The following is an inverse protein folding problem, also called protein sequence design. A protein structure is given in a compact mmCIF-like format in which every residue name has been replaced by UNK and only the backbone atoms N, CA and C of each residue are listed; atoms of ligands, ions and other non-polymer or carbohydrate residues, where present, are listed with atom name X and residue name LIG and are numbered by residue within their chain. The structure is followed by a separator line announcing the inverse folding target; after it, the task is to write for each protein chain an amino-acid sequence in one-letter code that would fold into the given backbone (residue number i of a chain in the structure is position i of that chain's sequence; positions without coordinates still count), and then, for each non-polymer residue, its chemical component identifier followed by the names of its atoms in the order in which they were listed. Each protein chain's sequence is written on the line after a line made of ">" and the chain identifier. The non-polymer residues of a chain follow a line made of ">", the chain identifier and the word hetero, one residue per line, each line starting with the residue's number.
data_IF_382448749038
#
_entry.id   IF_382448749038
#
_cell.length_a   1.000
_cell.length_b   1.000
_cell.length_c   1.000
_cell.angle_alpha   90.00
_cell.angle_beta   90.00
_cell.angle_gamma   90.00
#
_symmetry.space_group_name_H-M   'P 1'
#
loop_
_entity.id
_entity.type
_entity.pdbx_description
1 polymer ?
#
# COMPACT_ATOMS: atom_id res chain seq x y z
N UNK A 1 -3.28 9.16 -11.92
CA UNK A 1 -3.94 8.45 -12.34
C UNK A 1 -3.91 6.75 -11.77
N UNK A 2 -5.03 6.36 -10.95
CA UNK A 2 -5.46 5.17 -10.23
C UNK A 2 -5.19 4.09 -11.12
N UNK A 3 -4.37 2.99 -11.46
CA UNK A 3 -4.19 2.08 -11.91
C UNK A 3 -4.56 0.97 -11.50
N UNK A 4 -5.90 1.23 -11.34
CA UNK A 4 -6.55 -0.15 -10.18
C UNK A 4 -6.66 -1.92 -11.41
N UNK A 5 -5.31 -2.16 -11.75
CA UNK A 5 -4.83 -3.51 -11.80
C UNK A 5 -5.12 -4.71 -11.18
N UNK A 6 -6.91 -5.17 -11.31
CA UNK A 6 -7.18 -6.14 -10.35
C UNK A 6 -6.91 -7.07 -11.19
N UNK A 7 -5.71 -7.62 -10.97
CA UNK A 7 -4.67 -8.57 -11.72
C UNK A 7 -5.68 -10.62 -11.86
N UNK A 8 -6.18 -10.10 -12.68
CA UNK A 8 -6.98 -11.27 -13.28
C UNK A 8 -6.32 -11.51 -14.78
N UNK A 9 -5.36 -12.56 -14.68
CA UNK A 9 -5.26 -13.20 -15.56
C UNK A 9 -4.53 -12.87 -16.96
N UNK A 10 -3.99 -11.33 -16.87
CA UNK A 10 -2.99 -11.73 -18.52
C UNK A 10 -1.95 -10.94 -17.92
N UNK A 11 -1.16 -12.26 -19.11
CA UNK A 11 0.50 -11.38 -19.53
C UNK A 11 1.82 -11.15 -18.58
N UNK A 12 3.32 -12.00 -19.03
CA UNK A 12 3.80 -12.46 -20.12
C UNK A 12 5.44 -12.49 -19.86
N UNK A 13 5.66 -13.59 -19.51
CA UNK A 13 7.17 -13.65 -19.36
C UNK A 13 8.18 -12.84 -17.99
N UNK A 14 8.93 -14.07 -17.11
CA UNK A 14 9.76 -14.04 -15.95
C UNK A 14 8.82 -13.94 -14.61
N UNK A 15 8.81 -14.93 -13.43
CA UNK A 15 9.29 -15.43 -12.40
C UNK A 15 8.10 -14.06 -11.88
N UNK A 16 7.07 -13.91 -12.16
CA UNK A 16 5.90 -13.35 -11.33
C UNK A 16 5.12 -14.66 -10.38
N UNK A 17 5.51 -14.40 -8.98
CA UNK A 17 4.65 -15.03 -8.34
C UNK A 17 3.54 -14.69 -8.12
N UNK A 18 2.31 -15.94 -7.87
CA UNK A 18 0.78 -15.40 -8.53
C UNK A 18 0.47 -15.51 -6.95
N UNK A 19 0.07 -14.91 -6.61
CA UNK A 19 -0.76 -14.31 -5.01
C UNK A 19 -2.16 -14.91 -4.89
N UNK A 20 -2.92 -15.36 -4.11
CA UNK A 20 -3.74 -15.82 -3.85
C UNK A 20 -4.96 -15.26 -3.36
N UNK A 21 -4.40 -13.89 -3.18
CA UNK A 21 -5.14 -12.50 -2.92
C UNK A 21 -5.41 -12.00 -3.93
N UNK A 22 -6.45 -11.01 -4.00
CA UNK A 22 -6.93 -9.59 -5.38
C UNK A 22 -5.77 -9.01 -4.74
N UNK A 23 -4.91 -8.03 -5.79
CA UNK A 23 -3.70 -7.06 -5.67
C UNK A 23 -4.46 -5.95 -6.16
N UNK A 24 -4.16 -4.93 -5.64
CA UNK A 24 -4.58 -3.57 -6.39
C UNK A 24 -3.63 -2.36 -6.28
N UNK A 25 -2.34 -2.03 -7.26
CA UNK A 25 -1.30 -1.45 -7.15
C UNK A 25 -1.92 -0.05 -7.70
N UNK A 26 -1.52 0.78 -6.82
CA UNK A 26 -1.37 2.45 -6.58
C UNK A 26 -0.24 3.34 -7.02
N UNK A 27 -0.17 3.43 -8.64
CA UNK A 27 1.18 4.45 -8.89
C UNK A 27 0.50 5.84 -9.54
N UNK A 28 1.41 6.55 -9.83
CA UNK A 28 1.23 7.19 -10.25
C UNK A 28 2.61 7.70 -11.38
N UNK A 29 2.40 8.52 -12.63
CA UNK A 29 3.07 8.49 -14.03
C UNK A 29 3.91 9.59 -13.86
N UNK A 30 3.67 10.91 -13.09
CA UNK A 30 4.29 12.28 -12.60
C UNK A 30 4.96 12.24 -11.26
N UNK A 31 6.26 13.20 -10.99
CA UNK A 31 6.90 12.71 -9.60
C UNK A 31 6.23 14.21 -9.25
N UNK A 32 5.55 14.24 -8.07
CA UNK A 32 5.00 15.10 -7.35
C UNK A 32 3.69 14.74 -6.42
N UNK A 33 3.13 15.69 -5.20
CA UNK A 33 1.91 15.17 -4.33
C UNK A 33 0.48 15.22 -4.80
N UNK A 34 0.14 13.86 -5.85
CA UNK A 34 -0.62 13.63 -6.46
C UNK A 34 -1.78 12.88 -6.27
N UNK A 35 -2.10 13.08 -5.02
CA UNK A 35 -3.45 12.41 -3.98
C UNK A 35 -3.79 11.11 -4.05
N UNK A 36 -2.18 10.52 -4.08
CA UNK A 36 -2.06 8.95 -3.86
C UNK A 36 -2.72 8.41 -2.24
N UNK A 37 -2.39 9.31 -1.43
CA UNK A 37 -2.38 8.50 0.16
C UNK A 37 -3.79 8.91 0.27
N UNK A 38 -4.23 10.27 0.21
CA UNK A 38 -6.04 10.35 0.20
C UNK A 38 -6.85 9.44 -0.35
N UNK A 39 -6.32 8.88 -1.96
CA UNK A 39 -7.30 7.88 -2.36
C UNK A 39 -7.17 6.78 -1.62
N UNK A 40 -5.84 6.55 -1.17
CA UNK A 40 -5.57 4.95 -0.97
C UNK A 40 -6.38 4.70 0.58
N UNK A 41 -6.39 6.00 1.62
CA UNK A 41 -7.33 5.70 2.62
C UNK A 41 -8.28 5.70 2.31
N UNK A 42 -8.91 6.52 1.29
CA UNK A 42 -10.73 6.24 0.48
C UNK A 42 -11.21 5.13 0.62
N UNK A 43 -10.00 4.35 -0.31
CA UNK A 43 -10.30 2.70 -1.12
C UNK A 43 -10.34 1.38 0.08
N UNK A 44 -9.03 1.58 1.28
CA UNK A 44 -9.11 1.28 2.39
C UNK A 44 -10.43 0.91 2.99
N UNK A 45 -10.91 2.14 3.23
CA UNK A 45 -11.89 2.42 4.31
C UNK A 45 -12.98 1.78 3.36
N UNK A 46 -13.35 2.36 2.11
CA UNK A 46 -14.46 1.69 1.55
C UNK A 46 -14.52 -0.01 1.27
N UNK A 47 -13.27 -0.85 0.91
CA UNK A 47 -13.11 -1.91 1.12
C UNK A 47 -13.40 -2.69 2.78
N UNK A 48 -12.84 -1.97 3.60
CA UNK A 48 -13.46 -2.40 5.17
C UNK A 48 -15.01 -2.36 5.36
N UNK A 49 -15.59 -1.32 4.57
CA UNK A 49 -17.17 -0.87 4.82
C UNK A 49 -17.44 -1.69 3.92
N UNK A 50 -17.16 -2.60 3.08
CA UNK A 50 -17.59 -3.73 2.27
C UNK A 50 -17.49 -5.20 3.15
N UNK A 51 -16.72 -4.98 4.13
CA UNK A 51 -16.49 -6.65 4.74
C UNK A 51 -15.01 -7.02 4.21
N UNK A 52 -14.14 -6.47 3.31
CA UNK A 52 -12.94 -6.80 3.14
C UNK A 52 -11.98 -6.47 4.45
N UNK A 53 -10.53 -7.32 4.22
CA UNK A 53 -9.48 -6.76 4.97
C UNK A 53 -8.76 -6.52 4.38
N UNK A 54 -7.92 -5.22 3.81
CA UNK A 54 -7.13 -5.03 2.78
C UNK A 54 -6.17 -5.07 4.23
N UNK A 55 -4.58 -5.69 3.43
CA UNK A 55 -3.40 -4.71 3.42
C UNK A 55 -2.70 -3.90 2.65
N UNK A 56 -1.95 -3.23 3.23
CA UNK A 56 -1.36 -2.25 2.93
C UNK A 56 0.16 -2.36 2.47
N UNK A 57 0.58 -2.22 1.08
CA UNK A 57 2.04 -2.28 1.16
C UNK A 57 2.58 -1.16 0.65
N UNK A 58 3.14 -0.59 1.13
CA UNK A 58 3.92 0.91 1.22
C UNK A 58 5.55 0.52 0.59
N UNK A 59 6.88 1.02 0.05
CA UNK A 59 7.99 1.26 -0.13
C UNK A 59 8.74 1.54 1.48
N UNK A 60 8.07 2.53 2.39
CA UNK A 60 8.73 2.79 3.77
C UNK A 60 9.61 4.12 3.48
N UNK A 61 8.87 5.09 2.25
CA UNK A 61 10.23 6.29 1.43
C UNK A 61 10.45 6.63 2.88
N UNK A 62 11.92 7.09 3.43
CA UNK A 62 12.47 7.86 4.23
C UNK A 62 12.65 6.96 5.59
N UNK A 63 11.77 6.18 5.34
CA UNK A 63 12.37 4.85 7.03
C UNK A 63 13.74 4.25 6.60
N UNK A 64 14.12 3.76 8.06
CA UNK A 64 15.58 3.41 8.14
C UNK A 64 15.43 1.91 8.77
N UNK A 65 14.78 1.21 8.60
CA UNK A 65 14.42 -0.05 9.29
C UNK A 65 15.64 -0.88 9.08
N UNK A 66 15.95 -1.52 10.46
CA UNK A 66 17.57 -2.38 9.95
C UNK A 66 16.93 -3.57 9.42
N UNK A 67 15.72 -4.38 9.17
CA UNK A 67 15.30 -5.62 8.39
C UNK A 67 14.08 -5.22 7.62
N UNK A 68 13.95 -5.69 6.59
CA UNK A 68 12.50 -5.73 5.80
C UNK A 68 12.24 -6.72 4.98
N UNK A 69 11.41 -7.45 5.30
CA UNK A 69 9.92 -6.38 5.65
C UNK A 69 9.44 -6.13 6.81
N UNK A 70 8.89 -4.67 7.25
CA UNK A 70 8.82 -4.06 8.30
C UNK A 70 7.48 -3.98 8.43
N UNK A 71 6.80 -5.02 9.84
CA UNK A 71 5.51 -4.50 9.70
C UNK A 71 4.82 -3.06 10.37
N UNK A 72 4.16 -2.34 10.26
CA UNK A 72 3.63 -1.36 10.81
C UNK A 72 2.61 -1.00 11.66
N UNK A 73 2.89 -0.57 12.80
CA UNK A 73 1.85 -0.04 13.78
C UNK A 73 2.18 1.06 14.17
N UNK A 74 0.83 1.39 15.07
CA UNK A 74 0.98 3.08 15.77
C UNK A 74 1.99 3.15 16.72
N UNK A 75 2.93 2.12 17.15
CA UNK A 75 3.80 1.81 17.73
C UNK A 75 5.17 2.09 17.22
N UNK A 76 5.21 2.03 15.83
CA UNK A 76 6.13 1.86 15.35
C UNK A 76 6.89 3.23 14.98
N UNK A 77 8.40 3.04 15.25
CA UNK A 77 8.79 4.46 15.36
C UNK A 77 9.03 5.00 13.42
N UNK A 78 8.36 6.04 13.90
CA UNK A 78 8.70 6.62 12.55
C UNK A 78 10.00 6.86 11.58
N UNK A 79 11.07 6.70 12.06
CA UNK A 79 12.42 7.11 11.62
C UNK A 79 13.08 5.73 10.74
N UNK A 80 11.88 4.27 11.65
CA UNK A 80 12.21 3.41 10.62
C UNK A 80 11.29 2.90 9.84
N UNK A 81 9.66 3.34 10.02
CA UNK A 81 8.82 3.12 8.70
C UNK A 81 8.50 4.29 7.74
N UNK A 82 8.90 5.14 7.63
CA UNK A 82 8.91 6.56 7.54
C UNK A 82 7.05 7.08 8.13
N UNK A 83 7.12 8.28 7.08
CA UNK A 83 5.79 9.30 7.52
C UNK A 83 4.32 8.74 7.17
N UNK A 84 4.91 8.64 5.38
CA UNK A 84 4.00 7.89 4.56
C UNK A 84 3.12 6.66 5.48
N UNK A 85 3.94 5.89 5.75
CA UNK A 85 3.79 4.41 6.66
C UNK A 85 2.66 3.83 7.73
N UNK A 86 3.30 5.56 8.76
CA UNK A 86 2.59 5.40 10.06
C UNK A 86 1.41 6.17 9.44
N UNK A 87 1.00 7.00 8.67
CA UNK A 87 0.15 7.71 8.42
C UNK A 87 -1.00 6.93 8.27
N UNK A 88 -0.74 5.78 7.05
CA UNK A 88 -1.64 5.17 6.70
C UNK A 88 -1.97 4.00 7.34
N UNK A 89 -1.21 3.31 8.42
CA UNK A 89 -1.86 2.47 9.95
C UNK A 89 -2.46 3.73 10.75
N UNK A 90 -2.34 4.60 10.92
CA UNK A 90 -3.34 5.38 11.21
C UNK A 90 -4.57 5.75 11.10
N UNK A 91 -4.93 6.26 9.48
CA UNK A 91 -5.62 6.40 8.96
C UNK A 91 -6.51 5.57 8.41
N UNK A 92 -5.94 4.31 8.71
CA UNK A 92 -6.76 2.97 8.02
C UNK A 92 -6.90 1.96 8.60
N UNK A 93 -6.27 2.24 9.48
CA UNK A 93 -6.02 0.82 10.95
C UNK A 93 -5.90 -0.42 10.12
N UNK A 94 -5.01 -0.34 8.97
CA UNK A 94 -4.73 -1.71 8.05
C UNK A 94 -2.85 -1.69 8.54
#
# INVERSE_FOLDING_TARGET
>A
MVVVLLRKKHQSNNDLQKLSVPVIVIGNISVGGTGKTPLLIALANILKSKGINPGIISRGYGGKAATYPLEVSLDTNVTECGDEAILLAEKTGC
#
